data_IF_929618623681
#
_entry.id   IF_929618623681
#
_cell.length_a   1.000
_cell.length_b   1.000
_cell.length_c   1.000
_cell.angle_alpha   90.00
_cell.angle_beta   90.00
_cell.angle_gamma   90.00
#
_symmetry.space_group_name_H-M   'P 1'
#
loop_
_entity.id
_entity.type
_entity.pdbx_description
1 polymer ?
#
# COMPACT_ATOMS: atom_id res chain seq x y z
N UNK A 1 -11.52 22.71 -1.84
CA UNK A 1 -12.15 21.66 -1.24
C UNK A 1 -11.35 21.04 -0.04
N UNK A 2 -11.74 20.26 1.29
CA UNK A 2 -11.44 20.08 2.47
C UNK A 2 -11.33 19.01 2.69
N UNK A 3 -10.30 18.06 2.95
CA UNK A 3 -10.60 16.85 3.34
C UNK A 3 -11.64 16.08 3.68
N UNK A 4 -11.84 17.02 4.75
CA UNK A 4 -13.29 16.55 5.57
C UNK A 4 -14.79 16.54 4.56
N UNK A 5 -14.77 17.02 3.25
CA UNK A 5 -15.68 16.81 2.31
C UNK A 5 -16.03 15.44 2.01
N UNK A 6 -15.04 14.66 1.73
CA UNK A 6 -15.03 13.27 1.54
C UNK A 6 -15.62 12.63 2.85
N UNK A 7 -16.59 11.36 2.41
CA UNK A 7 -17.08 10.56 3.52
C UNK A 7 -16.53 8.73 3.45
N UNK A 8 -15.97 8.48 2.12
CA UNK A 8 -15.01 7.51 2.12
C UNK A 8 -13.42 7.78 1.84
N UNK A 9 -12.94 7.02 2.65
CA UNK A 9 -11.20 6.90 2.09
C UNK A 9 -10.93 5.38 1.74
N UNK A 10 -10.44 5.27 0.62
CA UNK A 10 -9.66 4.14 0.13
C UNK A 10 -8.28 4.08 0.42
N UNK A 11 -7.80 3.34 0.69
CA UNK A 11 -6.37 3.00 0.70
C UNK A 11 -5.63 1.96 0.05
N UNK A 12 -4.56 2.28 -0.61
CA UNK A 12 -3.57 1.25 -0.99
C UNK A 12 -2.80 0.48 0.40
N UNK A 13 -2.23 -0.52 0.52
CA UNK A 13 -2.24 -0.83 1.67
C UNK A 13 -0.64 -1.48 1.47
N UNK A 14 -0.14 -1.59 1.07
CA UNK A 14 0.89 -2.05 0.89
C UNK A 14 2.50 -1.09 0.45
N UNK A 15 3.11 -0.82 1.00
CA UNK A 15 3.84 0.92 1.06
C UNK A 15 3.17 1.55 0.96
N UNK A 16 1.88 1.41 1.26
CA UNK A 16 1.26 2.89 2.24
C UNK A 16 1.18 2.92 3.86
N UNK A 17 0.74 1.67 4.06
CA UNK A 17 0.43 1.37 5.51
C UNK A 17 1.22 0.46 6.07
N UNK A 18 1.74 -0.63 5.26
CA UNK A 18 2.59 -1.86 5.69
C UNK A 18 4.15 -1.62 5.05
N UNK A 19 4.91 -1.40 5.63
CA UNK A 19 6.38 -1.05 5.42
C UNK A 19 6.91 -2.16 4.85
N UNK A 20 6.91 -2.75 3.82
CA UNK A 20 6.95 -3.55 2.97
C UNK A 20 8.46 -3.94 2.36
N UNK A 21 9.29 -2.55 2.27
CA UNK A 21 10.56 -2.14 2.19
C UNK A 21 11.20 -2.75 3.31
N UNK A 22 11.03 -2.39 4.15
CA UNK A 22 12.18 -3.14 5.43
C UNK A 22 11.51 -4.43 5.64
N UNK A 23 10.06 -5.18 5.40
CA UNK A 23 10.03 -6.49 5.79
C UNK A 23 10.91 -7.21 4.10
N UNK A 24 10.71 -6.86 3.08
CA UNK A 24 11.37 -7.46 2.19
C UNK A 24 13.14 -7.70 2.38
N UNK A 25 13.83 -6.54 2.66
CA UNK A 25 15.04 -6.18 3.00
C UNK A 25 15.11 -7.31 4.38
N UNK A 26 14.71 -7.41 5.35
CA UNK A 26 15.03 -8.02 6.44
C UNK A 26 14.49 -9.24 6.34
N UNK A 27 14.06 -9.91 5.58
CA UNK A 27 13.78 -11.33 5.06
C UNK A 27 14.46 -11.76 4.57
N UNK A 28 14.80 -11.28 3.50
CA UNK A 28 15.83 -11.25 2.18
C UNK A 28 17.53 -11.56 3.23
N UNK A 29 17.87 -10.78 3.77
CA UNK A 29 18.99 -11.00 5.01
C UNK A 29 19.09 -12.00 5.56
N UNK A 30 17.74 -12.26 6.58
CA UNK A 30 17.76 -13.33 7.77
C UNK A 30 17.84 -14.66 6.32
N UNK A 31 17.26 -14.94 5.70
CA UNK A 31 17.04 -16.22 5.22
C UNK A 31 18.28 -16.62 4.07
N UNK A 32 18.80 -15.54 3.38
CA UNK A 32 19.76 -15.61 2.34
C UNK A 32 20.97 -15.96 2.55
N UNK A 33 21.11 -15.58 4.06
CA UNK A 33 22.76 -16.32 4.47
C UNK A 33 23.66 -14.98 4.57
N UNK A 34 24.87 -15.55 5.01
CA UNK A 34 26.12 -14.50 5.23
C UNK A 34 26.08 -13.59 4.08
N UNK A 35 25.72 -13.66 2.66
CA UNK A 35 25.78 -13.07 1.49
C UNK A 35 25.08 -12.13 1.78
N UNK A 36 23.64 -12.62 1.55
CA UNK A 36 22.57 -11.67 1.78
C UNK A 36 22.52 -10.51 2.80
N UNK A 37 23.27 -10.33 3.99
CA UNK A 37 23.49 -9.40 4.81
C UNK A 37 24.40 -8.24 4.43
N UNK A 38 25.10 -8.79 3.54
CA UNK A 38 26.22 -7.56 2.85
C UNK A 38 25.74 -7.03 1.55
N UNK A 39 24.74 -7.15 1.12
CA UNK A 39 23.75 -6.59 -0.01
C UNK A 39 23.04 -5.30 0.61
N UNK A 40 23.32 -4.69 -0.63
CA UNK A 40 22.68 -2.99 -0.11
C UNK A 40 21.04 -3.21 -0.77
N UNK A 41 20.20 -2.09 -0.77
CA UNK A 41 18.74 -2.14 -0.49
C UNK A 41 18.52 -2.65 -2.16
N UNK A 42 19.30 -1.43 -3.09
CA UNK A 42 19.52 -1.45 -4.28
C UNK A 42 19.80 -2.86 -5.18
N UNK A 43 20.54 -3.11 -4.91
CA UNK A 43 20.75 -4.83 -4.97
C UNK A 43 19.82 -6.20 -4.79
N UNK A 44 19.18 -5.61 -3.59
CA UNK A 44 17.95 -6.62 -3.09
C UNK A 44 16.40 -5.84 -3.82
N UNK A 45 15.96 -5.26 -4.02
CA UNK A 45 15.18 -4.65 -4.73
C UNK A 45 15.43 -4.58 -6.56
N UNK A 46 16.09 -4.90 -7.16
CA UNK A 46 16.51 -4.81 -8.92
C UNK A 46 15.70 -6.24 -8.43
N UNK A 47 16.26 -7.18 -8.16
CA UNK A 47 15.85 -8.57 -8.27
C UNK A 47 14.31 -9.02 -7.84
N UNK A 48 14.09 -8.80 -6.79
CA UNK A 48 12.61 -8.48 -6.40
C UNK A 48 11.41 -7.79 -7.09
N UNK A 49 11.68 -6.41 -7.54
CA UNK A 49 10.70 -6.14 -8.78
C UNK A 49 10.94 -7.09 -10.10
N UNK A 50 11.61 -7.64 -10.31
CA UNK A 50 12.00 -8.52 -11.83
C UNK A 50 11.14 -9.64 -11.23
N UNK A 51 11.19 -9.96 -9.81
CA UNK A 51 10.52 -11.38 -9.53
C UNK A 51 9.03 -11.56 -9.60
N UNK A 52 8.43 -10.37 -9.00
CA UNK A 52 7.22 -10.17 -8.87
C UNK A 52 6.35 -9.81 -10.62
N UNK A 53 7.98 -9.11 -11.33
CA UNK A 53 7.35 -8.83 -12.74
C UNK A 53 6.82 -10.30 -13.32
N UNK A 54 7.71 -11.16 -13.29
CA UNK A 54 8.03 -12.64 -13.50
C UNK A 54 6.40 -13.36 -12.86
N UNK A 55 6.80 -13.30 -12.25
CA UNK A 55 5.74 -14.78 -11.00
C UNK A 55 4.72 -13.70 -10.83
N UNK A 56 4.05 -12.94 -11.87
CA UNK A 56 2.39 -12.19 -11.50
C UNK A 56 1.77 -13.22 -10.72
N UNK A 57 0.91 -13.03 -9.60
CA UNK A 57 0.01 -14.02 -8.92
C UNK A 57 -0.35 -13.97 -7.65
N UNK A 58 -0.81 -14.59 -6.72
CA UNK A 58 -1.56 -14.44 -5.76
C UNK A 58 -0.13 -14.50 -4.76
N UNK A 59 0.10 -13.55 -3.90
CA UNK A 59 1.54 -12.75 -3.19
C UNK A 59 1.13 -14.30 -2.04
N UNK A 60 0.17 -14.61 -1.61
CA UNK A 60 0.73 -15.78 -0.50
C UNK A 60 0.99 -17.20 -1.25
N UNK A 61 1.32 -17.34 -2.36
CA UNK A 61 1.96 -17.83 -3.15
C UNK A 61 3.42 -17.62 -4.00
N UNK A 62 3.26 -16.70 -5.11
CA UNK A 62 3.97 -16.49 -5.21
C UNK A 62 5.62 -15.80 -5.37
N UNK A 63 5.24 -15.30 -3.57
CA UNK A 63 6.76 -15.10 -2.77
C UNK A 63 7.59 -16.16 -3.00
N UNK A 64 7.41 -17.36 -3.24
CA UNK A 64 8.46 -18.34 -3.14
C UNK A 64 8.99 -18.17 -3.69
N UNK A 65 8.80 -18.36 -5.63
CA UNK A 65 8.86 -18.28 -6.76
C UNK A 65 9.79 -17.04 -6.76
N UNK A 66 9.15 -15.77 -6.96
CA UNK A 66 10.19 -14.83 -6.40
C UNK A 66 11.28 -14.39 -5.51
N UNK A 67 11.26 -15.19 -4.48
CA UNK A 67 12.17 -15.51 -3.70
C UNK A 67 13.48 -16.38 -4.20
N UNK A 68 13.09 -17.54 -4.56
CA UNK A 68 14.25 -18.10 -5.67
C UNK A 68 14.87 -17.62 -7.11
N UNK A 69 13.68 -16.63 -7.27
CA UNK A 69 14.29 -15.94 -9.08
C UNK A 69 15.58 -15.06 -8.42
N UNK A 70 15.37 -14.19 -7.09
CA UNK A 70 15.83 -13.35 -6.48
C UNK A 70 17.07 -14.34 -5.87
N UNK A 71 17.10 -15.21 -5.23
CA UNK A 71 18.48 -15.77 -4.84
C UNK A 71 19.40 -16.08 -6.04
N UNK A 72 18.41 -16.96 -6.86
CA UNK A 72 19.54 -17.15 -8.54
C UNK A 72 20.48 -16.03 -8.62
N UNK A 73 19.55 -14.60 -8.80
CA UNK A 73 20.19 -13.79 -9.20
C UNK A 73 21.31 -12.86 -8.10
N UNK A 74 21.47 -13.02 -7.11
CA UNK A 74 21.95 -12.61 -6.13
C UNK A 74 22.74 -13.78 -5.81
N UNK A 75 22.62 -14.60 -5.94
CA UNK A 75 23.60 -15.73 -5.29
C UNK A 75 24.09 -15.59 -3.74
N UNK A 76 22.74 -15.91 -3.30
CA UNK A 76 22.25 -16.29 -1.88
C UNK A 76 21.39 -17.85 -1.51
N UNK A 77 21.43 -18.13 -0.58
CA UNK A 77 20.79 -19.17 -0.24
C UNK A 77 19.52 -19.61 -1.15
N UNK A 78 19.46 -20.77 -2.04
CA UNK A 78 18.53 -21.05 -2.88
C UNK A 78 17.65 -21.97 -2.75
N UNK A 79 17.39 -22.35 -1.51
CA UNK A 79 16.60 -23.61 -1.07
C UNK A 79 15.19 -23.46 -0.87
N UNK A 80 14.35 -24.38 -0.95
CA UNK A 80 13.20 -24.61 -0.35
C UNK A 80 12.60 -23.81 1.06
N UNK A 81 13.62 -24.77 2.02
CA UNK A 81 13.23 -23.83 2.89
C UNK A 81 13.53 -22.36 3.26
N UNK A 82 14.67 -21.68 2.67
CA UNK A 82 14.76 -20.59 2.51
C UNK A 82 13.74 -19.45 2.26
N UNK A 83 13.15 -20.33 1.00
CA UNK A 83 11.70 -19.70 -0.23
C UNK A 83 10.50 -19.69 0.97
N UNK A 84 10.26 -20.83 2.18
CA UNK A 84 9.08 -20.95 3.08
C UNK A 84 9.26 -19.90 4.17
N UNK A 85 10.18 -19.85 4.49
CA UNK A 85 10.43 -18.81 5.16
C UNK A 85 10.22 -17.36 4.86
N UNK A 86 11.37 -17.06 3.75
CA UNK A 86 10.77 -15.71 3.08
C UNK A 86 9.09 -15.23 3.16
N UNK A 87 8.59 -16.40 2.16
CA UNK A 87 7.21 -16.34 1.83
C UNK A 87 6.52 -15.81 3.30
N UNK A 88 6.84 -16.82 4.77
CA UNK A 88 5.87 -16.74 6.09
C UNK A 88 6.51 -14.72 6.00
N UNK A 89 7.77 -14.88 6.14
CA UNK A 89 8.06 -13.14 6.64
C UNK A 89 7.07 -12.12 5.81
N UNK A 90 6.65 -12.57 4.45
CA UNK A 90 6.25 -11.51 4.22
C UNK A 90 4.23 -11.23 4.30
N UNK A 91 3.74 -12.24 5.05
CA UNK A 91 2.94 -12.25 5.62
C UNK A 91 2.79 -11.21 7.33
N UNK A 92 3.81 -11.03 7.68
CA UNK A 92 4.01 -10.54 9.36
C UNK A 92 5.36 -9.28 8.95
N UNK A 93 5.19 -8.63 7.26
CA UNK A 93 5.77 -7.25 7.47
C UNK A 93 4.98 -6.22 7.88
N UNK A 94 5.99 -5.18 9.30
CA UNK A 94 5.33 -4.59 9.87
C UNK A 94 4.52 -3.42 9.45
N UNK A 95 3.49 -2.66 10.15
CA UNK A 95 2.70 -1.59 9.63
C UNK A 95 4.08 -0.45 9.82
N UNK A 96 4.37 0.86 9.16
CA UNK A 96 4.67 1.87 9.40
C UNK A 96 3.82 2.62 10.67
N UNK A 97 4.98 2.95 11.38
CA UNK A 97 4.95 3.44 12.97
C UNK A 97 3.41 4.52 13.38
N UNK A 98 3.15 5.03 12.25
CA UNK A 98 1.96 5.99 12.28
C UNK A 98 0.83 5.47 11.58
N UNK A 99 0.76 3.97 10.84
CA UNK A 99 -0.05 3.60 10.37
C UNK A 99 -1.42 3.58 11.54
N UNK A 100 -1.19 2.74 12.73
CA UNK A 100 -1.98 2.21 13.14
C UNK A 100 -2.69 3.17 14.13
N UNK A 101 -2.12 4.41 14.73
CA UNK A 101 -2.64 5.19 15.56
C UNK A 101 -3.46 6.38 14.50
N UNK A 102 -3.53 6.53 13.12
CA UNK A 102 -3.95 7.46 12.12
C UNK A 102 -4.57 6.98 11.85
N UNK A 103 -4.82 5.80 11.20
CA UNK A 103 -6.44 4.78 10.93
C UNK A 103 -7.68 5.20 12.16
N UNK A 104 -6.91 4.54 13.32
CA UNK A 104 -7.85 4.48 14.32
C UNK A 104 -8.49 6.46 14.76
N UNK A 105 -7.53 7.15 13.94
CA UNK A 105 -8.23 8.73 14.38
C UNK A 105 -9.26 8.81 13.00
N UNK A 106 -8.38 8.76 11.68
CA UNK A 106 -9.68 8.18 10.55
C UNK A 106 -11.17 7.46 10.71
N UNK A 107 -10.61 6.70 10.94
CA UNK A 107 -12.13 5.46 11.24
C UNK A 107 -13.02 6.49 11.77
N UNK A 108 -13.04 7.47 13.08
CA UNK A 108 -14.02 8.28 13.45
C UNK A 108 -14.72 8.74 12.64
N UNK A 109 -14.22 9.26 11.94
CA UNK A 109 -15.27 10.37 10.64
C UNK A 109 -15.37 9.83 8.81
N UNK A 110 -14.62 9.04 9.20
CA UNK A 110 -14.93 8.27 7.69
C UNK A 110 -14.96 6.69 7.06
N UNK A 111 -15.62 6.51 6.58
CA UNK A 111 -15.79 4.90 5.95
C UNK A 111 -14.06 4.34 5.16
N UNK A 112 -13.30 3.64 5.88
CA UNK A 112 -12.45 3.28 5.74
C UNK A 112 -12.17 1.86 4.85
N UNK A 113 -11.43 2.04 3.81
CA UNK A 113 -11.68 0.75 2.80
C UNK A 113 -10.00 0.60 1.93
N UNK A 114 -9.67 -0.96 2.11
CA UNK A 114 -8.16 -1.60 1.56
C UNK A 114 -8.54 -1.51 0.15
N UNK A 115 -7.92 -0.98 -0.24
CA UNK A 115 -7.73 -1.22 -2.11
C UNK A 115 -6.33 -1.91 -2.56
N UNK A 116 -5.87 -3.03 -2.53
CA UNK A 116 -4.68 -3.69 -2.66
C UNK A 116 -4.07 -4.62 -3.57
N UNK A 117 -3.16 -4.98 -3.95
CA UNK A 117 -2.68 -6.10 -5.08
C UNK A 117 -2.36 -6.99 -4.03
N UNK A 118 -2.27 -7.30 -2.68
CA UNK A 118 -2.22 -8.45 -1.95
C UNK A 118 -3.61 -8.91 -2.59
N UNK A 119 -3.75 -10.46 -2.70
CA UNK A 119 -4.78 -11.56 -2.21
C UNK A 119 -5.40 -11.62 -1.10
N UNK A 120 -6.51 -12.00 -0.96
CA UNK A 120 -7.33 -12.24 0.39
C UNK A 120 -6.66 -12.71 1.42
N UNK A 121 -5.31 -13.87 1.61
CA UNK A 121 -4.94 -14.42 2.36
C UNK A 121 -3.78 -13.28 3.37
N UNK A 122 -3.10 -12.76 2.03
CA UNK A 122 -2.24 -11.82 2.55
C UNK A 122 -2.60 -10.50 2.87
N UNK A 123 -3.66 -9.54 2.62
CA UNK A 123 -4.99 -8.67 3.18
C UNK A 123 -4.91 -9.00 4.36
N UNK A 124 -5.73 -10.41 4.75
CA UNK A 124 -6.05 -10.75 6.26
C UNK A 124 -4.89 -10.69 7.70
N UNK A 125 -3.68 -10.94 6.94
CA UNK A 125 -2.45 -10.89 7.87
C UNK A 125 -2.49 -9.22 8.01
N UNK A 126 -2.30 -8.57 6.83
CA UNK A 126 -1.89 -7.14 7.02
C UNK A 126 -2.87 -6.06 7.36
N UNK A 127 -4.45 -6.52 7.67
CA UNK A 127 -5.54 -6.38 8.02
C UNK A 127 -5.21 -6.37 9.47
N UNK A 128 -4.82 -7.48 10.29
CA UNK A 128 -4.77 -8.26 11.91
C UNK A 128 -3.36 -7.50 12.24
N UNK A 129 -2.25 -7.41 11.52
CA UNK A 129 -1.31 -6.30 11.55
C UNK A 129 -1.50 -4.85 12.00
N UNK A 130 -2.79 -4.32 11.29
CA UNK A 130 -3.04 -2.77 11.33
C UNK A 130 -4.24 -2.74 12.39
N UNK A 131 -4.22 -3.84 13.07
CA UNK A 131 -5.68 -3.94 14.04
C UNK A 131 -7.05 -3.78 13.33
N UNK A 132 -7.32 -4.07 12.38
CA UNK A 132 -8.74 -4.53 11.57
C UNK A 132 -9.48 -3.40 11.95
N UNK A 133 -8.55 -2.02 10.56
CA UNK A 133 -9.31 -0.99 10.65
C UNK A 133 -10.50 -0.30 9.89
N UNK A 134 -10.46 -1.21 8.84
CA UNK A 134 -11.48 -0.99 7.84
C UNK A 134 -12.67 -1.67 7.82
N UNK A 135 -13.65 -1.02 7.17
CA UNK A 135 -14.87 -0.99 6.77
C UNK A 135 -15.35 -1.84 5.98
N UNK A 136 -14.15 -2.23 5.08
CA UNK A 136 -14.20 -2.90 3.83
C UNK A 136 -13.40 -3.15 3.07
N UNK A 137 -13.13 -4.00 1.92
CA UNK A 137 -11.94 -4.23 1.33
C UNK A 137 -12.17 -4.88 -0.45
N UNK A 138 -10.90 -4.65 -1.17
CA UNK A 138 -11.16 -4.88 -2.30
C UNK A 138 -9.49 -5.31 -2.42
N UNK A 139 -9.55 -6.53 -2.80
CA UNK A 139 -8.18 -7.47 -3.41
C UNK A 139 -8.26 -7.86 -4.48
N UNK A 140 -6.94 -8.35 -4.86
CA UNK A 140 -6.32 -8.68 -6.24
C UNK A 140 -7.22 -9.43 -6.86
N UNK A 141 -7.24 -10.81 -6.30
CA UNK A 141 -7.74 -12.58 -5.81
C UNK A 141 -9.68 -12.26 -6.30
N UNK A 142 -10.19 -10.99 -5.96
CA UNK A 142 -11.86 -10.62 -5.55
C UNK A 142 -11.80 -10.03 -7.03
N UNK A 143 -11.40 -9.11 -7.51
CA UNK A 143 -11.23 -8.45 -8.69
C UNK A 143 -11.12 -8.97 -10.08
N UNK A 144 -10.19 -9.95 -9.95
CA UNK A 144 -9.47 -10.74 -10.93
C UNK A 144 -8.05 -9.75 -12.13
N UNK A 145 -8.08 -8.79 -10.86
CA UNK A 145 -7.24 -7.78 -11.79
C UNK A 145 -6.23 -6.84 -10.47
N UNK A 146 -5.40 -6.43 -11.20
CA UNK A 146 -4.38 -5.57 -9.51
C UNK A 146 -4.25 -4.14 -10.42
N UNK A 147 -3.71 -3.20 -9.65
CA UNK A 147 -3.59 -1.83 -10.13
C UNK A 147 -2.09 -1.69 -10.85
N UNK A 148 -1.95 -1.15 -11.78
CA UNK A 148 -2.66 -0.25 -11.83
C UNK A 148 -3.91 -0.17 -12.93
N UNK A 149 -4.55 -1.64 -13.33
CA UNK A 149 -5.65 -1.55 -14.39
C UNK A 149 -6.94 -1.21 -13.96
N UNK A 150 -7.20 -0.16 -14.34
CA UNK A 150 -8.52 0.52 -14.38
C UNK A 150 -9.93 -0.39 -13.77
N UNK A 151 -9.97 -1.43 -14.04
CA UNK A 151 -11.06 -2.51 -13.49
C UNK A 151 -11.03 -2.35 -12.14
N UNK A 152 -9.52 -2.68 -11.77
CA UNK A 152 -9.36 -2.78 -10.19
C UNK A 152 -10.22 -1.50 -9.64
N UNK A 153 -10.27 -0.56 -9.99
CA UNK A 153 -10.41 1.25 -9.30
C UNK A 153 -12.41 0.98 -9.91
N UNK A 154 -12.68 0.53 -11.01
CA UNK A 154 -13.99 0.46 -11.49
C UNK A 154 -14.75 -0.17 -10.68
N UNK A 155 -14.08 -1.42 -10.19
CA UNK A 155 -14.82 -2.49 -9.93
C UNK A 155 -15.23 -1.79 -7.96
N UNK A 156 -14.28 -0.96 -7.27
CA UNK A 156 -14.24 -0.22 -6.43
C UNK A 156 -15.45 0.67 -6.26
N UNK A 157 -15.58 1.91 -7.30
CA UNK A 157 -16.59 2.53 -7.42
C UNK A 157 -17.81 2.15 -7.11
N UNK A 158 -18.13 0.94 -8.08
CA UNK A 158 -19.28 0.06 -8.29
C UNK A 158 -19.53 -0.52 -7.12
N UNK A 159 -18.58 -0.90 -5.87
CA UNK A 159 -19.21 -1.61 -5.21
C UNK A 159 -19.09 -0.20 -3.34
N UNK A 160 -18.61 0.69 -3.69
CA UNK A 160 -18.91 1.58 -2.89
C UNK A 160 -20.33 2.37 -3.18
N UNK A 161 -20.85 2.44 -4.42
CA UNK A 161 -21.92 3.29 -4.78
C UNK A 161 -23.23 1.92 -4.37
N UNK A 162 -23.20 0.70 -4.37
CA UNK A 162 -23.84 -0.23 -3.44
C UNK A 162 -23.87 -0.05 -2.55
N UNK A 163 -23.15 0.98 -1.89
CA UNK A 163 -23.45 1.23 -0.22
C UNK A 163 -24.22 2.42 0.05
N UNK A 164 -24.47 3.09 -0.86
CA UNK A 164 -24.62 4.62 -1.31
C UNK A 164 -23.45 5.76 -1.47
N UNK A 165 -22.40 5.58 -1.27
CA UNK A 165 -21.53 6.52 -1.83
C UNK A 165 -21.64 7.40 -3.02
N UNK A 166 -21.69 7.72 -3.50
CA UNK A 166 -20.76 8.52 -4.63
C UNK A 166 -19.75 8.32 -4.81
N UNK A 167 -18.56 8.11 -6.07
CA UNK A 167 -17.57 8.69 -6.61
C UNK A 167 -16.99 9.87 -6.29
N UNK A 168 -17.64 11.17 -6.13
CA UNK A 168 -17.44 12.05 -6.02
C UNK A 168 -16.91 12.40 -4.12
N UNK A 169 -17.53 11.59 -3.54
CA UNK A 169 -17.35 11.62 -1.83
C UNK A 169 -16.24 10.90 -1.84
N UNK A 170 -15.84 9.53 -2.67
CA UNK A 170 -13.92 8.89 -1.93
C UNK A 170 -12.92 9.85 -2.43
N UNK A 171 -12.00 9.61 -1.56
CA UNK A 171 -10.70 9.96 -1.57
C UNK A 171 -9.67 9.04 -1.58
N UNK A 172 -8.76 8.95 -2.79
CA UNK A 172 -7.96 7.80 -2.31
C UNK A 172 -6.22 7.93 -2.28
N UNK A 173 -6.34 6.93 -0.74
CA UNK A 173 -4.73 7.81 -0.35
C UNK A 173 -3.91 6.58 -0.52
N UNK A 174 -2.65 7.21 -0.83
CA UNK A 174 -1.98 5.63 -2.00
C UNK A 174 -0.01 6.52 -2.08
N UNK A 175 1.00 5.35 -1.67
CA UNK A 175 2.35 6.19 -1.64
C UNK A 175 2.67 5.84 -3.02
N UNK A 176 1.83 4.99 -3.79
CA UNK A 176 2.10 4.34 -5.17
C UNK A 176 1.77 5.36 -6.54
N UNK A 177 2.59 6.41 -7.19
CA UNK A 177 2.87 7.01 -7.94
C UNK A 177 2.79 5.85 -9.34
N UNK A 178 2.88 5.10 -9.68
CA UNK A 178 2.76 3.71 -10.74
C UNK A 178 1.45 2.99 -10.25
N UNK A 179 0.95 1.82 -9.26
CA UNK A 179 -0.06 1.66 -9.17
C UNK A 179 -1.49 2.69 -8.86
N UNK A 180 -0.97 3.47 -8.35
CA UNK A 180 -2.17 4.22 -7.63
C UNK A 180 -2.48 5.61 -7.95
N UNK A 181 -1.82 6.49 -7.68
CA UNK A 181 -2.21 8.25 -7.92
C UNK A 181 -2.49 8.70 -9.64
N UNK A 182 -1.19 7.92 -10.07
CA UNK A 182 -1.53 8.40 -12.12
C UNK A 182 -2.95 7.99 -12.54
N UNK A 183 -3.27 6.64 -11.94
CA UNK A 183 -4.45 6.24 -12.86
C UNK A 183 -5.73 5.97 -11.98
N UNK A 184 -5.57 6.70 -10.92
CA UNK A 184 -6.58 6.81 -9.84
C UNK A 184 -7.30 8.34 -10.34
N UNK A 185 -6.36 9.57 -10.85
CA UNK A 185 -6.47 11.03 -11.39
C UNK A 185 -7.46 10.34 -12.95
N UNK A 186 -6.26 9.54 -13.54
CA UNK A 186 -7.39 9.70 -14.69
C UNK A 186 -8.54 9.13 -14.80
N UNK A 187 -8.70 8.49 -13.82
CA UNK A 187 -10.09 7.97 -13.20
C UNK A 187 -10.98 8.56 -12.66
N UNK A 188 -10.78 9.52 -12.46
CA UNK A 188 -11.41 10.88 -11.82
C UNK A 188 -11.69 10.70 -10.19
N UNK A 189 -10.57 10.00 -9.67
CA UNK A 189 -10.78 9.93 -8.16
C UNK A 189 -9.79 11.35 -7.74
N UNK A 190 -10.11 11.55 -6.56
CA UNK A 190 -9.50 13.16 -5.71
C UNK A 190 -8.57 12.15 -4.84
N UNK A 191 -7.32 12.29 -5.06
CA UNK A 191 -6.06 11.86 -4.89
C UNK A 191 -5.19 12.39 -3.29
N UNK A 192 -4.72 11.31 -2.63
CA UNK A 192 -3.90 12.11 -1.56
C UNK A 192 -2.92 11.28 -1.51
N UNK A 193 -1.30 11.60 -2.02
CA UNK A 193 -0.99 11.11 -2.18
C UNK A 193 0.48 10.98 -0.45
N UNK A 194 0.78 9.64 0.35
CA UNK A 194 1.58 9.50 1.20
C UNK A 194 3.03 9.60 0.47
N UNK A 195 3.52 10.45 0.46
CA UNK A 195 5.16 10.50 -0.07
C UNK A 195 6.34 9.54 0.92
N UNK A 196 5.97 8.71 1.46
CA UNK A 196 6.75 7.38 2.55
C UNK A 196 8.36 7.97 2.00
N UNK A 197 8.42 7.94 1.05
CA UNK A 197 10.10 7.88 0.77
C UNK A 197 10.14 9.94 0.37
N UNK A 198 10.13 10.55 1.08
CA UNK A 198 9.99 12.05 0.88
C UNK A 198 11.67 12.23 0.94
N UNK A 199 12.28 12.53 0.41
CA UNK A 199 13.98 12.56 0.50
C UNK A 199 14.93 11.97 0.37
N UNK A 200 14.06 10.66 -0.50
CA UNK A 200 14.95 9.98 -0.78
C UNK A 200 14.73 9.49 -2.45
N UNK A 201 15.91 8.68 -2.81
CA UNK A 201 15.92 8.87 -4.36
C UNK A 201 15.11 7.49 -4.71
N UNK A 202 14.51 7.60 -6.38
CA UNK A 202 13.89 6.57 -6.79
C UNK A 202 12.60 6.27 -5.78
N UNK A 203 12.04 5.02 -6.24
CA UNK A 203 10.55 4.80 -6.04
C UNK A 203 10.71 3.45 -5.16
N UNK A 204 12.26 3.04 -4.53
CA UNK A 204 12.19 1.88 -3.87
C UNK A 204 12.05 0.04 -4.62
N UNK A 205 10.94 -0.20 -3.36
CA UNK A 205 10.42 -1.80 -3.74
C UNK A 205 9.40 -1.61 -5.24
N UNK A 206 8.86 -0.40 -5.62
CA UNK A 206 7.63 0.31 -6.22
C UNK A 206 8.03 0.40 -8.08
N UNK A 207 7.91 0.13 -9.17
CA UNK A 207 8.21 0.41 -10.27
C UNK A 207 7.95 2.07 -10.25
N UNK A 208 8.99 2.39 -11.41
CA UNK A 208 9.02 3.45 -11.80
C UNK A 208 7.92 4.08 -12.10
N UNK A 209 7.37 5.32 -12.49
CA UNK A 209 6.12 5.49 -13.16
C UNK A 209 6.69 6.39 -14.48
N UNK A 210 5.91 6.36 -15.11
CA UNK A 210 6.07 7.11 -16.51
C UNK A 210 6.41 9.19 -16.17
N UNK A 211 5.94 9.38 -15.23
CA UNK A 211 5.89 10.90 -14.76
C UNK A 211 5.29 10.75 -13.27
N UNK A 212 5.71 11.43 -12.45
CA UNK A 212 5.52 11.87 -11.11
C UNK A 212 3.57 12.50 -11.38
N UNK A 213 2.48 12.25 -11.35
CA UNK A 213 1.10 13.22 -11.23
C UNK A 213 1.26 13.70 -9.57
N UNK A 214 1.02 14.80 -10.17
CA UNK A 214 0.33 16.06 -9.11
C UNK A 214 -0.96 15.58 -8.42
N UNK A 215 -0.78 15.21 -7.02
CA UNK A 215 -2.05 14.83 -6.37
C UNK A 215 -3.31 15.99 -5.73
N UNK A 216 -4.22 15.58 -5.00
CA UNK A 216 -4.92 16.87 -4.79
C UNK A 216 -4.67 17.43 -3.57
N UNK A 217 -4.16 16.16 -2.83
CA UNK A 217 -3.29 16.36 -1.29
C UNK A 217 -1.90 15.76 -1.14
N UNK A 218 -1.53 15.98 -0.45
CA UNK A 218 0.39 15.76 -0.51
C UNK A 218 0.56 15.83 1.07
N UNK A 219 1.23 14.84 1.34
CA UNK A 219 1.47 14.36 2.96
C UNK A 219 3.21 13.50 3.29
N UNK A 220 3.50 13.40 3.63
CA UNK A 220 5.03 12.31 3.57
C UNK A 220 4.36 11.68 4.96
N UNK A 221 3.74 11.58 5.68
CA UNK A 221 3.01 10.46 6.38
C UNK A 221 1.75 10.24 6.72
N UNK A 222 1.20 9.16 7.03
CA UNK A 222 -0.48 9.16 7.28
C UNK A 222 -0.67 9.79 8.45
N UNK A 223 0.17 10.36 9.32
CA UNK A 223 0.17 11.19 10.71
C UNK A 223 0.25 12.71 10.83
N UNK A 224 0.53 13.38 9.29
CA UNK A 224 0.11 14.19 9.06
C UNK A 224 -1.31 14.58 8.23
N UNK A 225 -0.93 13.26 7.53
CA UNK A 225 -3.19 13.37 6.97
C UNK A 225 -4.14 13.45 8.19
N UNK A 226 -3.83 12.68 9.11
CA UNK A 226 -4.94 12.70 10.24
C UNK A 226 -4.86 13.43 11.04
N UNK A 227 -3.66 14.56 11.14
CA UNK A 227 -3.34 16.10 11.87
C UNK A 227 -4.09 17.12 10.96
N UNK A 228 -4.09 16.68 9.97
CA UNK A 228 -4.96 18.18 8.60
C UNK A 228 -6.45 18.04 9.13
N UNK A 229 -6.76 16.66 9.24
CA UNK A 229 -8.21 16.21 9.33
C UNK A 229 -8.30 17.02 10.73
N UNK A 230 -7.88 16.61 11.48
CA UNK A 230 -8.00 17.32 12.88
C UNK A 230 -8.35 18.69 13.24
N UNK A 231 -7.73 19.66 12.78
CA UNK A 231 -7.63 20.99 12.60
C UNK A 231 -8.83 21.19 11.95
N UNK A 232 -9.00 20.82 10.51
CA UNK A 232 -10.31 20.84 9.54
C UNK A 232 -11.52 20.75 10.66
N UNK A 233 -11.64 19.67 11.27
CA UNK A 233 -12.68 19.80 12.29
C UNK A 233 -12.74 20.61 13.34
N UNK A 234 -11.89 20.89 14.13
CA UNK A 234 -11.38 21.80 15.05
C UNK A 234 -12.58 22.96 14.32
N UNK A 235 -11.65 23.30 13.64
CA UNK A 235 -11.79 24.96 12.77
C UNK A 235 -13.48 24.79 12.14
N UNK A 236 -14.04 23.88 12.25
CA UNK A 236 -15.39 23.56 11.52
C UNK A 236 -16.13 24.20 12.65
N UNK A 237 -16.00 22.96 13.96
CA UNK A 237 -16.55 23.68 15.29
C UNK A 237 -16.48 24.76 15.90
N UNK A 238 -15.66 25.53 15.97
CA UNK A 238 -15.33 26.67 16.30
C UNK A 238 -16.60 27.78 15.73
N UNK A 239 -16.59 27.31 13.47
CA UNK A 239 -17.40 28.54 13.23
C UNK A 239 -18.89 28.04 13.31
N UNK A 240 -18.82 27.26 14.05
CA UNK A 240 -20.71 26.81 13.99
C UNK A 240 -20.94 27.49 15.62
N UNK A 241 -20.42 27.18 16.63
CA UNK A 241 -20.06 28.08 17.85
C UNK A 241 -20.47 29.04 17.54
N UNK A 242 -19.92 30.25 17.09
CA UNK A 242 -19.77 31.99 16.80
C UNK A 242 -21.09 32.05 16.07
#
# INVERSE_FOLDING_TARGET
MKITDFKVMTFDVVGTLIDFESGVLNATRKVGGEKAVKLTDDEIFGPYIRGRDKFYGRSSSAMKDVYLHMATELGINNDQASADLFQFAILHHPAFDDSIAALKRLRKNFRLVAMTNADRTTFSAYSETLENPFHDSVTCDETGYAKPNPNFFTYNKGRQSAFGYKPSEILHVAQSQYHDIGIAKELGYTTCWIERRQGQNGFGGTPTPKGVTKPDFHFSTLKQLADAIDAELLSASVANAA
#
